data_IF_947430806288
#
_entry.id   IF_947430806288
#
_cell.length_a   1.000
_cell.length_b   1.000
_cell.length_c   1.000
_cell.angle_alpha   90.00
_cell.angle_beta   90.00
_cell.angle_gamma   90.00
#
_symmetry.space_group_name_H-M   'P 1'
#
loop_
_entity.id
_entity.type
_entity.pdbx_description
1 polymer ?
#
# COMPACT_ATOMS: atom_id res chain seq x y z
N UNK A 1 -21.58 -6.97 1.28
CA UNK A 1 -20.41 -5.60 1.44
C UNK A 1 -19.70 -5.30 0.25
N UNK A 2 -19.30 -4.67 -0.66
CA UNK A 2 -18.59 -4.96 -1.86
C UNK A 2 -17.22 -5.08 -1.40
N UNK A 3 -16.36 -5.64 -1.63
CA UNK A 3 -14.72 -6.01 -1.69
C UNK A 3 -14.46 -4.99 -2.51
N UNK A 4 -13.45 -3.88 -1.61
CA UNK A 4 -12.61 -2.86 -2.06
C UNK A 4 -11.20 -3.25 -2.44
N UNK A 5 -10.69 -3.14 -3.56
CA UNK A 5 -8.81 -4.01 -3.96
C UNK A 5 -8.48 -2.51 -4.64
N UNK A 6 -8.43 -1.37 -3.79
CA UNK A 6 -7.83 -0.05 -4.47
C UNK A 6 -6.49 -0.52 -5.11
N UNK A 7 -6.13 0.52 -5.95
CA UNK A 7 -4.17 0.34 -6.38
C UNK A 7 -3.53 1.46 -6.07
N UNK A 8 -2.42 1.61 -5.14
CA UNK A 8 -1.56 2.45 -4.92
C UNK A 8 -0.38 2.76 -5.86
N UNK A 9 0.42 3.44 -6.51
CA UNK A 9 0.82 3.51 -7.64
C UNK A 9 2.09 4.35 -7.49
N UNK A 10 3.42 4.07 -7.71
CA UNK A 10 4.59 4.76 -7.59
C UNK A 10 4.86 4.95 -9.67
N UNK A 11 4.62 6.12 -9.98
CA UNK A 11 5.07 6.40 -11.53
C UNK A 11 6.07 7.46 -11.54
N UNK A 12 7.18 7.31 -12.73
CA UNK A 12 7.83 8.24 -13.09
C UNK A 12 7.12 9.56 -13.70
N UNK A 13 8.35 10.46 -13.75
CA UNK A 13 7.68 11.72 -14.58
C UNK A 13 7.00 11.42 -15.97
N UNK A 14 7.63 11.00 -16.61
CA UNK A 14 6.99 10.24 -18.33
C UNK A 14 5.30 9.86 -17.89
N UNK A 15 5.52 9.30 -17.01
CA UNK A 15 4.35 7.81 -16.68
C UNK A 15 4.33 6.81 -17.82
N UNK A 16 5.59 6.28 -17.66
CA UNK A 16 5.79 5.32 -19.08
C UNK A 16 6.47 4.17 -18.02
N UNK A 17 6.71 4.17 -16.69
CA UNK A 17 7.51 3.51 -15.92
C UNK A 17 6.66 3.54 -14.05
N UNK A 18 7.24 2.33 -13.61
CA UNK A 18 6.50 2.60 -12.37
C UNK A 18 6.52 0.87 -11.82
N UNK A 19 5.53 1.27 -10.11
CA UNK A 19 4.91 0.14 -9.68
C UNK A 19 3.93 0.15 -9.08
N UNK A 20 3.05 -0.67 -9.03
CA UNK A 20 1.53 -0.45 -8.28
C UNK A 20 1.41 -1.58 -7.25
N UNK A 21 0.66 -1.67 -6.11
CA UNK A 21 0.27 -2.70 -5.37
C UNK A 21 -1.80 -2.21 -5.55
N UNK A 22 -1.83 -3.92 -5.55
CA UNK A 22 -3.39 -3.52 -5.40
C UNK A 22 -3.64 -4.57 -3.96
N UNK A 23 -4.70 -3.79 -2.95
CA UNK A 23 -4.70 -4.61 -1.50
C UNK A 23 -6.28 -5.17 -1.37
N UNK A 24 -6.58 -5.70 -0.16
CA UNK A 24 -7.90 -6.02 -0.04
C UNK A 24 -7.82 -5.24 1.29
N UNK A 25 -8.75 -3.94 1.52
CA UNK A 25 -9.00 -2.84 2.56
C UNK A 25 -10.01 -3.44 3.94
N UNK A 26 -10.54 -4.50 3.57
CA UNK A 26 -10.67 -5.25 4.77
C UNK A 26 -9.66 -5.93 5.49
N UNK A 27 -8.49 -6.49 4.58
CA UNK A 27 -7.25 -6.89 5.70
C UNK A 27 -6.21 -5.89 5.56
N UNK A 28 -6.26 -4.57 5.05
CA UNK A 28 -5.58 -3.65 5.17
C UNK A 28 -5.88 -2.48 4.84
N UNK A 29 -6.49 -2.00 6.32
CA UNK A 29 -7.69 -0.64 6.21
C UNK A 29 -6.84 0.65 5.90
N UNK A 30 -5.46 0.95 6.04
CA UNK A 30 -5.01 2.30 6.30
C UNK A 30 -4.02 1.69 4.53
N UNK A 31 -3.36 3.22 4.17
CA UNK A 31 -1.92 3.06 3.99
C UNK A 31 -1.00 4.05 4.46
N UNK A 32 -0.06 4.43 4.72
CA UNK A 32 1.25 4.78 4.83
C UNK A 32 1.64 5.14 3.69
N UNK A 33 2.44 6.42 3.06
CA UNK A 33 2.82 6.81 2.19
C UNK A 33 4.49 7.15 2.67
N UNK A 34 5.90 6.82 2.39
CA UNK A 34 6.72 7.30 3.42
C UNK A 34 7.58 7.95 1.78
N UNK A 35 8.23 9.23 1.62
CA UNK A 35 8.72 9.80 0.80
C UNK A 35 10.36 9.95 1.58
N UNK A 36 11.10 9.54 1.25
CA UNK A 36 12.78 10.00 1.55
C UNK A 36 13.03 10.51 0.38
N UNK A 37 12.98 11.45 0.45
CA UNK A 37 13.62 12.31 -1.03
C UNK A 37 15.07 12.89 -0.67
N UNK A 38 15.76 12.09 -0.44
CA UNK A 38 17.07 12.40 0.17
C UNK A 38 18.29 12.31 -1.12
N UNK A 39 19.62 12.22 -0.75
CA UNK A 39 20.56 11.56 -1.53
C UNK A 39 20.23 10.55 -2.35
N UNK A 40 21.05 9.86 -3.23
CA UNK A 40 21.37 8.98 -3.48
C UNK A 40 21.76 8.01 -2.99
N UNK A 41 23.14 8.57 -1.63
CA UNK A 41 23.40 7.53 -0.80
C UNK A 41 23.12 7.34 0.62
N UNK A 42 22.20 8.71 0.87
CA UNK A 42 21.29 8.22 2.01
C UNK A 42 19.77 7.22 1.91
N UNK A 43 19.40 7.65 0.56
CA UNK A 43 18.48 6.81 0.03
C UNK A 43 17.20 7.67 -0.71
N UNK A 44 16.92 8.08 -1.71
CA UNK A 44 16.25 7.85 -2.76
C UNK A 44 14.94 7.36 -3.10
N UNK A 45 14.37 7.28 -2.16
CA UNK A 45 12.97 5.96 -2.23
C UNK A 45 11.83 6.49 -1.99
N UNK A 46 10.71 5.81 -2.09
CA UNK A 46 9.46 6.16 -1.46
C UNK A 46 8.76 4.55 -1.02
N UNK A 47 8.30 4.49 -0.16
CA UNK A 47 7.41 3.22 0.27
C UNK A 47 6.29 3.41 0.44
N UNK A 48 4.94 2.55 -0.44
CA UNK A 48 3.97 2.55 -0.24
C UNK A 48 3.53 1.49 0.78
N UNK A 49 2.85 1.63 1.58
CA UNK A 49 2.92 0.68 2.60
C UNK A 49 1.07 0.36 3.08
N UNK A 50 0.76 -0.22 2.36
CA UNK A 50 -0.65 -0.49 3.19
C UNK A 50 -0.23 -1.87 4.12
N UNK A 51 -1.47 -1.27 5.16
CA UNK A 51 -1.07 -1.90 6.41
C UNK A 51 -2.23 -2.09 7.45
N UNK A 52 -2.47 -3.15 8.32
CA UNK A 52 -3.27 -2.91 9.47
C UNK A 52 -3.63 -1.39 10.27
N UNK A 53 -2.20 -0.95 10.46
CA UNK A 53 -1.93 0.29 11.54
C UNK A 53 -1.04 1.34 10.72
N UNK A 54 -0.81 2.44 11.27
CA UNK A 54 0.33 3.58 10.79
C UNK A 54 1.08 3.37 11.27
N UNK A 55 2.78 4.08 10.96
CA UNK A 55 3.56 3.96 11.18
C UNK A 55 4.02 5.03 12.86
N UNK A 56 3.03 4.93 13.40
CA UNK A 56 3.25 5.44 15.14
C UNK A 56 3.32 4.22 15.98
N UNK A 57 3.81 4.56 16.76
CA UNK A 57 3.97 3.90 18.33
C UNK A 57 2.89 3.08 19.00
N UNK A 58 2.99 1.68 19.17
CA UNK A 58 2.26 1.14 19.47
C UNK A 58 1.13 1.22 20.38
N UNK A 59 1.46 2.41 21.42
CA UNK A 59 0.46 3.16 22.48
C UNK A 59 -0.78 3.70 21.75
N UNK A 60 -0.27 4.80 20.66
CA UNK A 60 -0.81 5.25 19.61
C UNK A 60 -2.04 4.67 19.28
N UNK A 61 -1.17 3.54 18.35
CA UNK A 61 -2.35 2.68 17.65
C UNK A 61 -3.24 1.62 18.08
N UNK A 62 -2.82 1.55 19.90
CA UNK A 62 -3.84 0.99 20.56
C UNK A 62 -4.94 1.46 21.23
N UNK A 63 -4.66 3.20 21.26
CA UNK A 63 -5.83 3.73 21.66
C UNK A 63 -6.34 4.49 20.87
N UNK A 64 -5.86 4.22 19.39
CA UNK A 64 -6.94 4.60 18.38
C UNK A 64 -7.44 3.33 17.70
N UNK A 65 -7.40 2.28 18.23
CA UNK A 65 -7.93 0.58 17.84
C UNK A 65 -7.31 0.01 16.93
N UNK A 66 -6.22 0.47 16.29
CA UNK A 66 -5.73 -0.14 14.87
C UNK A 66 -4.88 -1.11 14.96
N UNK A 67 -4.34 -1.79 16.52
CA UNK A 67 -3.81 -3.31 16.43
C UNK A 67 -4.93 -4.08 16.62
N UNK A 68 -4.60 -5.14 15.43
CA UNK A 68 -5.27 -6.27 15.15
C UNK A 68 -4.97 -7.05 16.56
N UNK A 69 -6.12 -7.93 16.70
CA UNK A 69 -6.04 -8.85 17.58
C UNK A 69 -6.47 -10.39 17.17
N UNK A 70 -5.50 -11.11 17.38
CA UNK A 70 -6.20 -12.49 17.00
C UNK A 70 -6.42 -13.39 18.76
N UNK A 71 -7.47 -14.05 18.15
CA UNK A 71 -7.97 -15.15 18.97
C UNK A 71 -6.70 -16.75 18.71
N UNK A 72 -6.63 -17.00 20.14
CA UNK A 72 -6.05 -18.37 20.08
C UNK A 72 -6.21 -19.50 18.68
N UNK A 73 -5.56 -19.70 18.02
CA UNK A 73 -5.70 -20.62 16.54
C UNK A 73 -6.57 -20.11 15.70
N UNK A 74 -6.45 -18.56 15.54
CA UNK A 74 -7.17 -17.64 14.45
C UNK A 74 -6.13 -17.56 13.73
N UNK A 75 -6.66 -17.48 12.55
CA UNK A 75 -5.39 -16.64 11.16
C UNK A 75 -5.91 -15.34 10.38
N UNK A 76 -4.77 -14.87 10.22
CA UNK A 76 -5.50 -13.66 9.43
C UNK A 76 -4.39 -13.88 7.82
N UNK A 77 -5.29 -13.28 6.44
CA UNK A 77 -5.16 -13.48 5.36
C UNK A 77 -4.80 -12.21 4.79
N UNK A 78 -3.18 -11.85 4.34
CA UNK A 78 -3.81 -10.72 3.73
C UNK A 78 -3.16 -10.81 2.09
N UNK A 79 -4.09 -10.30 0.89
CA UNK A 79 -3.76 -10.85 -0.32
C UNK A 79 -3.73 -9.48 -1.13
N UNK A 80 -2.01 -9.78 -1.32
CA UNK A 80 -1.59 -8.22 -2.67
C UNK A 80 -1.32 -8.73 -3.65
N UNK A 81 -1.04 -7.90 -4.94
CA UNK A 81 -0.74 -8.03 -6.27
C UNK A 81 0.25 -7.02 -6.36
N UNK A 82 1.28 -7.33 -6.87
CA UNK A 82 1.98 -6.21 -7.25
C UNK A 82 2.42 -6.24 -9.25
N UNK A 83 2.38 -5.02 -9.59
CA UNK A 83 2.43 -5.13 -10.86
C UNK A 83 3.38 -3.99 -11.43
N UNK A 84 3.85 -3.99 -12.39
CA UNK A 84 4.88 -3.07 -13.44
C UNK A 84 3.97 -2.28 -13.30
N UNK A 85 3.91 -0.55 -13.15
CA UNK A 85 2.86 0.11 -13.30
C UNK A 85 3.53 0.97 -14.97
N UNK A 86 3.42 0.05 -16.13
CA UNK A 86 3.69 0.95 -16.94
C UNK A 86 2.30 1.97 -17.93
N UNK A 87 2.56 2.44 -18.40
CA UNK A 87 1.06 3.80 -19.24
C UNK A 87 0.06 2.16 -19.69
N UNK A 88 -0.88 1.96 -19.21
CA UNK A 88 -2.24 1.41 -20.39
C UNK A 88 -1.95 2.23 -21.48
N UNK A 89 -1.81 2.10 -22.35
CA UNK A 89 -1.67 2.39 -23.89
C UNK A 89 -3.27 2.66 -23.76
N UNK A 90 -4.00 3.69 -24.04
CA UNK A 90 -4.93 3.75 -24.43
C UNK A 90 -5.94 3.17 -25.98
N UNK A 91 -5.47 1.94 -25.57
CA UNK A 91 -6.29 1.00 -26.61
C UNK A 91 -7.95 1.63 -26.53
N UNK A 92 -8.15 2.67 -27.67
CA UNK A 92 -9.15 3.04 -28.33
C UNK A 92 -10.19 1.80 -28.37
N UNK A 93 -11.40 1.71 -27.60
CA UNK A 93 -12.48 1.38 -28.31
C UNK A 93 -12.74 1.41 -29.40
N UNK A 94 -12.90 0.93 -30.35
CA UNK A 94 -13.95 1.50 -31.59
C UNK A 94 -14.75 0.14 -30.69
#
# INVERSE_FOLDING_TARGET
MKITRPWAAVVNKAGDKGASIQFDTRQLPVLTLWKNTDTIKQGYVTGIEPGTSYAYPVTIEREQKRVKQLQPGASAQFDLTLHPAARQRSGGRR
#
